data_IF_117770516751
#
_entry.id   IF_117770516751
#
_cell.length_a   1.000
_cell.length_b   1.000
_cell.length_c   1.000
_cell.angle_alpha   90.00
_cell.angle_beta   90.00
_cell.angle_gamma   90.00
#
_symmetry.space_group_name_H-M   'P 1'
#
loop_
_entity.id
_entity.type
_entity.pdbx_description
1 polymer ?
#
# COMPACT_ATOMS: atom_id res chain seq x y z
N UNK A 1 -0.57 1.83 -50.25
CA UNK A 1 -0.68 2.39 -49.20
C UNK A 1 -0.20 1.38 -48.27
N UNK A 2 1.24 1.31 -48.11
CA UNK A 2 1.52 0.79 -46.53
C UNK A 2 1.29 1.07 -45.33
N UNK A 3 0.17 0.58 -44.57
CA UNK A 3 -0.10 0.94 -43.04
C UNK A 3 1.23 0.46 -42.21
N UNK A 4 2.58 0.80 -42.65
CA UNK A 4 3.40 1.09 -41.38
C UNK A 4 3.20 0.15 -39.77
N UNK A 5 2.88 -0.43 -39.57
CA UNK A 5 2.98 -1.00 -37.87
C UNK A 5 3.44 -0.13 -37.08
N UNK A 6 3.01 0.84 -36.45
CA UNK A 6 3.33 1.48 -35.61
C UNK A 6 3.76 0.41 -33.75
N UNK A 7 4.09 -0.81 -34.34
CA UNK A 7 4.58 -1.76 -33.22
C UNK A 7 5.75 -2.00 -32.65
N UNK A 8 6.73 -0.74 -33.47
CA UNK A 8 8.44 -1.67 -33.32
C UNK A 8 8.99 -0.39 -32.31
N UNK A 9 8.17 0.31 -31.26
CA UNK A 9 9.08 0.45 -30.35
C UNK A 9 8.37 0.47 -29.02
N UNK A 10 8.15 -1.16 -28.78
CA UNK A 10 8.18 -1.79 -27.43
C UNK A 10 9.92 -1.42 -27.16
N UNK A 11 10.47 -0.03 -27.21
CA UNK A 11 12.18 -0.27 -26.89
C UNK A 11 11.87 -0.47 -25.58
N UNK A 12 13.29 -1.27 -25.22
CA UNK A 12 13.90 -2.16 -24.29
C UNK A 12 12.88 -1.02 -22.77
N UNK A 13 12.53 -1.75 -21.68
CA UNK A 13 12.05 -0.75 -20.60
C UNK A 13 13.06 -2.00 -19.82
N UNK A 14 13.70 -0.57 -19.20
CA UNK A 14 14.57 -0.95 -18.49
C UNK A 14 14.17 -0.66 -17.24
N UNK A 15 14.23 -1.89 -16.27
CA UNK A 15 13.29 -2.02 -14.76
C UNK A 15 14.03 -3.15 -14.22
N UNK A 16 14.41 -2.78 -13.09
CA UNK A 16 14.82 -3.74 -11.84
C UNK A 16 14.55 -3.94 -10.68
N UNK A 17 14.30 -5.21 -10.44
CA UNK A 17 13.32 -6.41 -9.68
C UNK A 17 14.32 -6.56 -8.15
N UNK A 18 13.44 -5.99 -7.65
CA UNK A 18 14.52 -6.43 -5.78
C UNK A 18 13.05 -6.95 -5.01
N UNK A 19 13.62 -8.11 -4.49
CA UNK A 19 12.47 -9.32 -3.59
C UNK A 19 13.10 -9.39 -2.59
N UNK A 20 12.70 -9.64 -1.31
CA UNK A 20 13.05 -9.77 -0.62
C UNK A 20 11.25 -10.33 0.64
N UNK A 21 12.14 -10.67 1.95
CA UNK A 21 11.09 -11.23 2.93
C UNK A 21 11.60 -10.32 4.15
N UNK A 22 10.16 -9.76 4.79
CA UNK A 22 10.08 -9.19 6.00
C UNK A 22 10.10 -10.19 7.50
N UNK A 23 10.81 -10.63 8.37
CA UNK A 23 9.65 -11.35 9.70
C UNK A 23 9.45 -10.15 10.67
N UNK A 24 8.13 -10.57 10.75
CA UNK A 24 7.91 -9.90 12.11
C UNK A 24 8.09 -10.71 13.57
N UNK A 25 8.91 -10.51 14.74
CA UNK A 25 8.97 -10.75 15.71
C UNK A 25 8.20 -10.13 17.12
N UNK A 26 7.83 -11.22 17.88
CA UNK A 26 7.49 -10.55 19.37
C UNK A 26 8.07 -10.04 20.26
N UNK A 27 7.96 -9.40 20.48
CA UNK A 27 8.67 -8.00 21.94
C UNK A 27 7.85 -8.72 23.29
N UNK A 28 6.98 -9.43 23.34
CA UNK A 28 6.87 -10.22 24.35
C UNK A 28 7.39 -10.85 25.16
N UNK A 29 7.50 -10.66 26.17
CA UNK A 29 8.21 -11.56 27.46
C UNK A 29 8.44 -12.93 26.70
N UNK A 30 7.08 -13.48 27.04
CA UNK A 30 6.61 -15.23 26.93
C UNK A 30 7.06 -15.55 25.43
N UNK A 31 7.50 -14.49 24.31
CA UNK A 31 7.44 -14.79 23.07
C UNK A 31 8.29 -14.23 22.59
N UNK A 32 9.29 -13.93 23.29
CA UNK A 32 10.48 -12.84 22.86
C UNK A 32 11.37 -13.77 22.18
N UNK A 33 11.34 -12.38 20.64
CA UNK A 33 12.05 -13.08 19.15
C UNK A 33 11.56 -14.17 18.41
N UNK A 34 10.07 -14.78 19.17
CA UNK A 34 9.19 -15.65 18.24
C UNK A 34 8.90 -14.98 17.09
N UNK A 35 8.68 -15.72 15.79
CA UNK A 35 8.38 -15.46 14.51
C UNK A 35 6.87 -15.43 14.66
N UNK A 36 6.12 -14.02 14.63
CA UNK A 36 4.85 -14.14 13.98
C UNK A 36 4.13 -13.91 12.82
N UNK A 37 5.19 -13.55 11.70
CA UNK A 37 4.33 -13.91 10.83
C UNK A 37 5.55 -13.26 9.84
N UNK A 38 5.59 -13.13 8.68
CA UNK A 38 6.53 -12.86 7.46
C UNK A 38 5.42 -12.03 6.22
N UNK A 39 6.17 -10.78 5.61
CA UNK A 39 5.77 -10.45 4.52
C UNK A 39 6.93 -10.85 3.30
N UNK A 40 6.43 -11.11 2.30
CA UNK A 40 7.25 -11.42 1.00
C UNK A 40 7.07 -10.04 0.16
N UNK A 41 7.58 -9.71 -0.69
CA UNK A 41 8.05 -8.82 -1.25
C UNK A 41 8.48 -8.60 -2.61
N UNK A 42 8.06 -8.12 -4.12
CA UNK A 42 8.51 -7.87 -5.44
C UNK A 42 8.48 -6.54 -5.40
N UNK A 43 9.58 -5.47 -5.61
CA UNK A 43 9.92 -4.08 -5.91
C UNK A 43 9.98 -3.92 -7.84
N UNK A 44 9.40 -3.62 -8.13
CA UNK A 44 10.06 -3.33 -9.35
C UNK A 44 10.16 -1.67 -9.62
N UNK A 45 11.21 -1.41 -10.09
CA UNK A 45 11.44 0.32 -10.45
C UNK A 45 11.43 0.05 -11.74
N UNK A 46 10.91 0.71 -12.39
CA UNK A 46 10.51 1.54 -13.97
C UNK A 46 11.64 2.23 -14.28
N UNK A 47 12.02 2.54 -15.46
CA UNK A 47 12.68 3.41 -16.18
C UNK A 47 12.51 5.04 -16.55
N UNK A 48 10.74 5.32 -16.38
CA UNK A 48 10.82 6.93 -15.84
C UNK A 48 10.87 6.95 -14.46
N UNK A 49 11.46 6.11 -13.60
CA UNK A 49 11.44 6.05 -11.50
C UNK A 49 9.96 5.63 -11.14
N UNK A 50 9.21 5.23 -11.28
CA UNK A 50 7.86 5.12 -11.19
C UNK A 50 8.02 3.45 -10.19
N UNK A 51 7.61 2.96 -9.29
CA UNK A 51 7.83 1.99 -8.50
C UNK A 51 6.68 0.75 -8.45
N UNK A 52 6.56 0.09 -8.75
CA UNK A 52 5.26 -0.96 -7.96
C UNK A 52 5.90 -1.93 -7.06
N UNK A 53 4.81 -2.05 -6.13
CA UNK A 53 5.54 -3.13 -4.77
C UNK A 53 4.45 -4.47 -5.17
N UNK A 54 4.53 -5.38 -5.14
CA UNK A 54 3.43 -6.50 -4.87
C UNK A 54 3.97 -7.35 -3.71
N UNK A 55 2.83 -6.99 -2.51
CA UNK A 55 3.61 -7.93 -1.16
C UNK A 55 2.31 -9.29 -0.38
N UNK A 56 2.65 -10.18 -0.26
CA UNK A 56 1.76 -11.08 0.16
C UNK A 56 2.44 -11.11 1.71
N UNK A 57 1.53 -10.34 2.62
CA UNK A 57 1.58 -10.55 4.09
C UNK A 57 0.64 -12.00 4.80
N UNK A 58 1.70 -12.59 6.08
CA UNK A 58 1.25 -13.40 6.38
C UNK A 58 1.21 -13.71 7.87
N UNK A 59 0.02 -13.15 9.13
CA UNK A 59 0.17 -12.92 10.55
C UNK A 59 -0.19 -14.01 10.75
N UNK A 60 0.36 -14.79 11.69
CA UNK A 60 0.17 -15.80 12.02
C UNK A 60 -0.33 -16.04 13.49
N UNK A 61 -0.57 -14.70 14.35
CA UNK A 61 -1.17 -14.14 15.34
C UNK A 61 -2.97 -14.43 15.11
N UNK A 62 -3.54 -15.43 16.19
CA UNK A 62 -4.98 -15.33 15.97
C UNK A 62 -5.95 -14.10 16.68
N UNK A 63 -6.44 -13.82 15.70
CA UNK A 63 -6.85 -14.62 14.14
C UNK A 63 -6.07 -14.27 13.20
N UNK A 64 -5.39 -15.26 12.45
CA UNK A 64 -4.20 -15.01 11.53
C UNK A 64 -4.71 -14.54 10.28
N UNK A 65 -4.11 -13.62 10.10
CA UNK A 65 -4.26 -12.27 8.54
C UNK A 65 -3.48 -12.45 7.74
N UNK A 66 -4.28 -12.68 6.38
CA UNK A 66 -3.19 -12.90 4.84
C UNK A 66 -3.89 -11.97 4.28
N UNK A 67 -2.93 -10.95 4.10
CA UNK A 67 -3.04 -9.92 3.32
C UNK A 67 -2.15 -9.62 1.47
N UNK A 68 -3.01 -9.65 0.08
CA UNK A 68 -2.41 -8.96 -0.86
C UNK A 68 -2.23 -7.87 -0.83
N UNK A 69 -0.96 -7.31 -1.51
CA UNK A 69 -0.89 -5.42 -1.73
C UNK A 69 -0.42 -5.42 -3.15
N UNK A 70 -0.76 -4.65 -3.95
CA UNK A 70 -0.32 -4.14 -4.84
C UNK A 70 -0.13 -2.88 -5.30
N UNK A 71 1.14 -2.13 -4.62
CA UNK A 71 0.81 -0.37 -4.65
C UNK A 71 1.80 0.51 -5.75
N UNK A 72 1.34 1.18 -6.61
CA UNK A 72 1.63 1.70 -7.28
C UNK A 72 1.98 3.78 -7.04
N UNK A 73 3.45 4.06 -6.88
CA UNK A 73 3.93 5.37 -6.88
C UNK A 73 4.59 5.82 -8.15
N UNK A 74 4.34 7.15 -8.40
CA UNK A 74 5.68 7.73 -9.22
C UNK A 74 7.01 8.05 -8.40
N UNK A 75 8.08 9.01 -9.54
CA UNK A 75 9.03 8.68 -9.53
C UNK A 75 9.52 9.74 -8.05
N UNK A 76 8.48 10.85 -7.47
CA UNK A 76 8.33 11.31 -6.57
C UNK A 76 7.74 10.92 -5.40
N UNK A 77 7.43 9.84 -5.27
CA UNK A 77 6.62 9.08 -4.61
C UNK A 77 5.24 8.93 -4.36
N UNK A 78 4.83 9.43 -5.01
CA UNK A 78 3.55 10.04 -4.97
C UNK A 78 2.47 9.04 -5.54
N UNK A 79 1.35 8.38 -4.75
CA UNK A 79 0.59 7.48 -4.67
C UNK A 79 0.12 7.46 -6.05
N UNK A 80 -0.48 6.47 -6.78
CA UNK A 80 -0.69 6.30 -8.38
C UNK A 80 -1.96 5.46 -8.19
N UNK A 81 -1.53 4.21 -7.51
CA UNK A 81 -2.85 3.21 -7.08
C UNK A 81 -2.42 2.09 -5.89
N UNK A 82 -3.43 1.34 -5.74
CA UNK A 82 -3.52 0.28 -4.98
C UNK A 82 -4.06 -0.88 -4.85
N UNK A 83 -3.99 -2.11 -4.69
CA UNK A 83 -4.73 -3.20 -5.05
C UNK A 83 -5.35 -3.65 -3.95
N UNK A 84 -5.68 -3.87 -2.88
CA UNK A 84 -5.43 -4.55 -1.77
C UNK A 84 -6.59 -5.83 -1.59
N UNK A 85 -6.03 -7.11 -1.57
CA UNK A 85 -7.49 -8.14 -0.63
C UNK A 85 -6.70 -8.56 0.79
N UNK A 86 -7.58 -9.13 1.70
CA UNK A 86 -7.54 -9.22 2.78
C UNK A 86 -8.60 -10.79 3.03
N UNK A 87 -7.76 -11.51 4.26
CA UNK A 87 -8.74 -12.48 4.25
C UNK A 87 -8.24 -12.60 6.41
N UNK A 88 -9.17 -12.83 6.90
CA UNK A 88 -8.38 -13.05 8.76
C UNK A 88 -9.37 -14.12 9.49
N UNK A 89 -9.09 -15.16 9.68
CA UNK A 89 -9.06 -16.15 10.68
C UNK A 89 -9.83 -17.14 9.54
N UNK A 90 -9.16 -17.48 8.31
CA UNK A 90 -9.69 -18.05 7.01
C UNK A 90 -10.72 -17.35 6.23
N UNK A 91 -11.54 -16.21 6.62
CA UNK A 91 -12.62 -15.57 5.85
C UNK A 91 -12.22 -14.80 4.96
N UNK A 92 -12.65 -14.73 4.24
CA UNK A 92 -12.63 -13.38 2.85
C UNK A 92 -13.13 -11.94 4.16
N UNK A 93 -12.72 -11.08 4.13
CA UNK A 93 -13.19 -9.76 4.21
C UNK A 93 -13.11 -8.63 3.51
N UNK A 94 -12.59 -9.02 2.42
CA UNK A 94 -12.71 -7.90 1.02
C UNK A 94 -11.30 -8.02 -0.07
N UNK A 95 -12.12 -7.36 -0.99
CA UNK A 95 -10.93 -6.64 -1.95
C UNK A 95 -11.29 -4.92 -2.19
N UNK A 96 -10.19 -4.77 -2.51
CA UNK A 96 -10.54 -3.30 -3.41
C UNK A 96 -9.35 -3.03 -3.99
N UNK A 97 -9.65 -1.89 -5.10
CA UNK A 97 -8.92 -0.99 -5.78
C UNK A 97 -9.16 0.63 -5.51
N UNK A 98 -8.13 0.96 -5.36
CA UNK A 98 -7.88 2.41 -5.16
C UNK A 98 -7.03 3.35 -6.01
N UNK A 99 -7.47 4.53 -6.33
CA UNK A 99 -7.09 5.46 -7.19
C UNK A 99 -6.92 6.63 -6.54
N UNK A 100 -5.38 7.62 -7.07
CA UNK A 100 -5.38 8.44 -6.34
C UNK A 100 -4.68 9.59 -7.41
N UNK A 101 -5.40 10.50 -7.35
CA UNK A 101 -5.45 12.19 -7.83
C UNK A 101 -4.49 13.20 -7.40
N UNK A 102 -4.51 14.53 -7.86
CA UNK A 102 -3.79 15.29 -7.57
C UNK A 102 -4.86 16.02 -5.74
N UNK A 103 -6.27 15.97 -6.64
CA UNK A 103 -7.37 16.62 -5.40
C UNK A 103 -8.19 15.18 -5.27
N UNK A 104 -8.10 14.16 -5.11
CA UNK A 104 -9.00 13.08 -4.81
C UNK A 104 -8.41 12.30 -4.67
N UNK A 105 -9.19 10.89 -3.57
CA UNK A 105 -8.86 9.71 -3.89
C UNK A 105 -10.36 8.75 -3.58
N UNK A 106 -10.13 8.15 -4.72
CA UNK A 106 -11.49 6.82 -5.06
C UNK A 106 -10.82 5.64 -4.33
N UNK A 107 -12.08 4.82 -4.47
CA UNK A 107 -11.83 3.29 -4.10
C UNK A 107 -13.27 2.51 -4.68
N UNK A 108 -12.50 1.00 -5.12
CA UNK A 108 -13.88 0.31 -5.83
C UNK A 108 -13.65 -0.95 -4.96
N UNK A 109 -14.42 -1.43 -3.82
CA UNK A 109 -14.27 -2.36 -2.84
C UNK A 109 -15.07 -3.25 -2.85
N UNK A 110 -14.98 -4.61 -2.64
CA UNK A 110 -16.29 -5.45 -2.36
C UNK A 110 -16.11 -5.65 -0.94
N UNK A 111 -16.08 -5.83 0.33
CA UNK A 111 -16.70 -6.25 1.44
C UNK A 111 -17.37 -7.51 1.97
N UNK A 112 -16.51 -8.21 2.62
CA UNK A 112 -17.74 -9.32 3.55
C UNK A 112 -19.01 -8.95 4.47
N UNK A 113 -18.45 -7.62 5.18
CA UNK A 113 -19.87 -6.86 5.44
C UNK A 113 -20.55 -6.08 5.26
N UNK A 114 -20.30 -5.38 3.89
CA UNK A 114 -20.88 -4.54 2.94
C UNK A 114 -21.45 -4.80 1.58
N UNK A 115 -20.75 -5.64 1.01
CA UNK A 115 -20.62 -6.09 -0.08
C UNK A 115 -20.42 -4.97 -0.58
N UNK A 116 -20.77 -4.01 -2.05
CA UNK A 116 -19.85 -3.35 -2.79
C UNK A 116 -20.01 -2.04 -2.54
N UNK A 117 -18.92 -1.07 -2.51
CA UNK A 117 -18.63 -0.26 -1.75
C UNK A 117 -17.75 0.77 -2.78
N UNK A 118 -18.42 1.95 -2.58
CA UNK A 118 -17.45 2.96 -4.14
C UNK A 118 -17.08 4.37 -3.04
N UNK A 119 -16.01 4.76 -2.80
CA UNK A 119 -15.81 6.15 -2.28
C UNK A 119 -15.63 7.02 -2.82
N UNK A 120 -15.37 8.30 -2.90
CA UNK A 120 -14.30 9.29 -3.77
C UNK A 120 -14.57 10.70 -2.24
N UNK A 121 -13.27 10.58 -2.10
CA UNK A 121 -12.44 11.06 -0.96
C UNK A 121 -12.14 12.07 -1.11
N UNK A 122 -12.38 14.05 -1.08
CA UNK A 122 -11.23 15.09 -1.43
C UNK A 122 -10.29 15.41 -0.72
N UNK A 123 -9.42 15.22 -1.38
CA UNK A 123 -7.98 16.19 -0.28
C UNK A 123 -7.56 17.50 -0.06
N UNK A 124 -7.64 17.81 1.11
CA UNK A 124 -8.13 19.11 1.93
C UNK A 124 -6.49 20.34 1.67
N UNK A 125 -5.11 19.35 1.59
CA UNK A 125 -4.73 19.89 1.66
C UNK A 125 -3.19 19.45 0.80
N UNK A 126 -3.34 19.49 -0.29
CA UNK A 126 -2.81 18.89 -1.66
C UNK A 126 -3.07 17.26 -2.18
N UNK A 127 -1.93 17.08 -2.94
CA UNK A 127 -1.70 15.40 -3.32
C UNK A 127 -1.57 14.48 -2.29
N UNK A 128 -2.05 13.31 -2.04
CA UNK A 128 -1.84 12.27 -1.03
C UNK A 128 -0.49 11.75 -1.49
N UNK A 129 0.29 12.02 0.34
CA UNK A 129 1.62 11.75 0.51
C UNK A 129 1.31 10.14 0.56
N UNK A 130 0.58 9.74 1.19
CA UNK A 130 1.27 8.13 1.67
C UNK A 130 -0.42 7.52 1.74
N UNK A 131 -0.22 6.20 1.46
CA UNK A 131 -1.44 5.42 1.23
C UNK A 131 -0.68 3.92 2.46
N UNK A 132 -1.61 4.13 3.48
CA UNK A 132 -1.64 3.09 4.51
C UNK A 132 -2.46 1.71 4.51
N UNK A 133 -1.85 0.10 3.40
CA UNK A 133 -2.15 -0.70 3.17
C UNK A 133 -1.86 -1.47 4.45
N UNK A 134 -1.37 -1.25 5.18
CA UNK A 134 -1.16 -2.19 6.80
C UNK A 134 -0.16 -3.50 5.92
N UNK A 135 0.52 -3.25 5.08
CA UNK A 135 1.80 -4.28 4.86
C UNK A 135 2.84 -3.17 4.60
N UNK A 136 4.00 -3.86 5.94
CA UNK A 136 5.07 -2.77 6.48
C UNK A 136 5.86 -2.24 4.88
N UNK A 137 6.52 -3.40 3.62
CA UNK A 137 6.87 -3.12 3.02
C UNK A 137 6.34 -2.30 2.27
N UNK A 138 5.22 -1.68 1.72
CA UNK A 138 4.47 -0.78 1.61
C UNK A 138 4.29 0.67 2.01
N UNK A 139 3.81 0.07 3.43
CA UNK A 139 3.57 1.21 4.31
C UNK A 139 5.08 2.51 4.89
N UNK A 140 6.74 1.69 4.93
CA UNK A 140 7.79 2.43 4.90
C UNK A 140 8.15 3.18 3.99
N UNK A 141 7.19 3.07 2.40
CA UNK A 141 7.44 4.10 1.70
C UNK A 141 6.98 5.64 1.84
N UNK A 142 6.46 5.51 2.78
CA UNK A 142 6.28 7.20 3.56
C UNK A 142 6.85 8.43 4.04
N UNK A 143 8.17 7.07 4.58
CA UNK A 143 9.61 7.90 5.29
C UNK A 143 10.47 8.17 3.55
N UNK A 144 10.37 8.15 2.41
CA UNK A 144 10.71 9.10 1.36
C UNK A 144 9.93 10.51 1.12
N UNK A 145 9.15 10.98 1.75
CA UNK A 145 8.86 12.07 2.37
C UNK A 145 9.23 12.83 3.80
N UNK A 146 10.56 11.95 4.13
CA UNK A 146 11.16 12.70 5.50
C UNK A 146 12.23 13.55 5.08
N UNK A 147 12.30 14.75 5.64
CA UNK A 147 13.32 15.86 5.29
C UNK A 147 14.36 15.79 5.85
N UNK A 148 15.49 14.90 5.75
CA UNK A 148 16.14 14.55 6.66
C UNK A 148 17.01 15.86 6.77
N UNK A 149 17.01 17.15 6.11
CA UNK A 149 17.56 18.10 6.10
C UNK A 149 17.20 18.79 7.23
N UNK A 150 16.41 18.54 8.27
CA UNK A 150 15.96 19.10 9.20
C UNK A 150 16.37 18.54 10.74
N UNK A 151 17.22 17.37 10.68
CA UNK A 151 17.46 16.76 11.82
C UNK A 151 17.18 15.84 12.35
N UNK A 152 17.09 15.20 13.41
CA UNK A 152 16.64 14.05 13.83
C UNK A 152 15.45 14.71 14.61
N UNK A 153 14.10 14.54 14.40
CA UNK A 153 13.32 14.76 15.20
C UNK A 153 11.87 14.04 14.88
N UNK A 154 10.46 14.53 15.11
CA UNK A 154 9.04 14.55 14.41
C UNK A 154 9.31 15.50 13.68
N UNK A 155 8.48 15.02 12.50
CA UNK A 155 7.86 15.62 10.83
C UNK A 155 6.46 15.20 10.66
N UNK A 156 5.74 16.44 10.98
CA UNK A 156 4.03 16.03 10.43
C UNK A 156 3.65 15.52 9.08
N UNK A 157 3.44 14.73 8.39
CA UNK A 157 3.26 14.57 7.16
C UNK A 157 1.72 14.50 7.29
N UNK A 158 0.87 15.33 6.10
CA UNK A 158 -0.47 15.79 5.74
C UNK A 158 -0.98 14.88 4.43
N UNK A 159 -1.74 14.67 4.14
CA UNK A 159 -2.79 13.85 3.46
C UNK A 159 -2.26 12.41 3.49
N UNK A 160 -2.34 11.49 4.63
CA UNK A 160 -2.19 10.04 4.71
C UNK A 160 -3.70 9.72 4.63
N UNK A 161 -4.18 8.60 3.97
CA UNK A 161 -5.41 7.88 3.62
C UNK A 161 -4.73 6.18 4.31
N UNK A 162 -5.31 5.78 5.13
CA UNK A 162 -5.45 4.12 5.47
C UNK A 162 -6.40 3.38 4.53
N UNK A 163 -6.56 1.72 4.32
CA UNK A 163 -7.08 0.84 4.02
C UNK A 163 -8.22 0.75 4.68
N UNK A 164 -8.01 0.61 6.06
CA UNK A 164 -8.35 0.31 6.88
C UNK A 164 -8.44 1.05 8.55
N UNK A 165 -9.36 0.90 9.74
CA UNK A 165 -9.46 1.62 10.42
C UNK A 165 -8.07 0.98 11.64
N UNK A 166 -7.73 -0.57 11.85
CA UNK A 166 -6.91 -1.26 12.62
C UNK A 166 -6.16 -2.21 11.05
N UNK A 167 -5.11 -2.34 11.79
CA UNK A 167 -3.97 -3.26 10.79
C UNK A 167 -4.75 -4.63 10.52
N UNK A 168 -5.81 -5.43 11.18
CA UNK A 168 -6.43 -6.16 10.68
C UNK A 168 -7.27 -5.98 10.39
N UNK A 169 -7.86 -5.28 9.45
CA UNK A 169 -8.94 -4.84 8.29
C UNK A 169 -10.06 -5.65 8.38
N UNK A 170 -10.78 -5.98 9.97
CA UNK A 170 -12.11 -6.22 10.19
C UNK A 170 -13.07 -5.62 9.22
N UNK A 171 -13.00 -4.36 8.95
CA UNK A 171 -14.14 -3.93 8.39
C UNK A 171 -13.99 -4.59 6.68
N UNK A 172 -12.91 -4.85 6.06
CA UNK A 172 -12.28 -4.93 5.03
C UNK A 172 -12.13 -3.59 4.16
N UNK A 173 -11.48 -3.63 3.16
CA UNK A 173 -10.81 -2.90 2.50
C UNK A 173 -11.64 -1.65 2.21
N UNK A 174 -11.39 -0.06 2.67
CA UNK A 174 -11.76 1.30 2.18
C UNK A 174 -11.24 2.53 2.44
N UNK A 175 -11.29 3.46 2.24
CA UNK A 175 -11.05 4.76 2.64
C UNK A 175 -11.17 5.44 3.33
N UNK A 176 -9.89 5.44 4.64
CA UNK A 176 -10.30 5.92 5.98
C UNK A 176 -9.29 7.47 5.96
N UNK A 177 -9.98 8.91 6.52
CA UNK A 177 -8.74 9.72 6.23
C UNK A 177 -7.75 9.29 7.47
N UNK A 178 -6.35 9.27 7.64
CA UNK A 178 -6.14 9.39 8.93
C UNK A 178 -5.95 10.71 9.57
N UNK A 179 -6.99 11.13 10.51
CA UNK A 179 -7.11 12.24 11.20
C UNK A 179 -5.93 12.74 12.03
N UNK A 180 -5.46 13.81 11.31
CA UNK A 180 -4.32 14.08 11.90
C UNK A 180 -4.43 15.43 12.44
N UNK A 181 -5.88 15.60 12.61
CA UNK A 181 -6.13 17.32 13.50
C UNK A 181 -6.06 16.46 15.24
N UNK A 182 -4.44 16.39 15.35
CA UNK A 182 -4.16 16.94 16.11
C UNK A 182 -3.63 18.00 17.07
#
# INVERSE_FOLDING_TARGET
>A
MNKSNKMDSITQIDHTITRGVIAYTSKKPERLDHERGREFYNIIKYGDGSRTISVHTEIDDRPSVMRDATYTVDNNWMPQDCFVRLTVGDKFMGSGWFKFYETSAECETFTALEGRVSQNYKLKHGPLKSFQNHAIACDSWHFSHYDLSMGPGEQRIQEILLCSPDHRGATGPMLYPLGLDL
#
